data_IF_232520989495
#
_entry.id   IF_232520989495
#
_cell.length_a   1.000
_cell.length_b   1.000
_cell.length_c   1.000
_cell.angle_alpha   90.00
_cell.angle_beta   90.00
_cell.angle_gamma   90.00
#
_symmetry.space_group_name_H-M   'P 1'
#
loop_
_entity.id
_entity.type
_entity.pdbx_description
1 polymer ?
#
# COMPACT_ATOMS: atom_id res chain seq x y z
N UNK A 1 -72.72 -5.92 -69.27
CA UNK A 1 -72.06 -7.34 -69.33
C UNK A 1 -70.74 -6.59 -68.92
N UNK A 2 -70.47 -6.29 -67.62
CA UNK A 2 -69.21 -5.95 -66.98
C UNK A 2 -68.73 -6.77 -65.74
N UNK A 3 -67.22 -7.14 -66.66
CA UNK A 3 -65.95 -7.95 -66.24
C UNK A 3 -65.81 -7.23 -65.07
N UNK A 4 -65.42 -7.73 -63.99
CA UNK A 4 -64.73 -7.56 -62.51
C UNK A 4 -62.93 -8.06 -62.74
N UNK A 5 -61.99 -7.18 -62.67
CA UNK A 5 -60.77 -7.72 -62.59
C UNK A 5 -60.66 -7.74 -61.06
N UNK A 6 -60.05 -8.33 -60.64
CA UNK A 6 -59.70 -8.56 -58.75
C UNK A 6 -57.88 -8.34 -59.17
N UNK A 7 -57.69 -7.27 -58.59
CA UNK A 7 -56.69 -7.22 -58.26
C UNK A 7 -55.89 -7.94 -56.87
N UNK A 8 -55.01 -8.79 -56.72
CA UNK A 8 -54.39 -10.09 -55.59
C UNK A 8 -53.08 -8.81 -55.21
N UNK A 9 -53.22 -7.98 -54.16
CA UNK A 9 -52.00 -7.21 -53.89
C UNK A 9 -51.07 -8.44 -53.31
N UNK A 10 -49.77 -9.29 -53.33
CA UNK A 10 -49.23 -10.31 -52.39
C UNK A 10 -48.59 -9.00 -51.80
N UNK A 11 -48.52 -8.87 -50.11
CA UNK A 11 -47.84 -8.30 -49.36
C UNK A 11 -46.17 -8.95 -49.08
N UNK A 12 -45.22 -8.82 -49.43
CA UNK A 12 -43.83 -9.39 -49.01
C UNK A 12 -43.61 -9.29 -47.81
N UNK A 13 -43.72 -9.37 -46.55
CA UNK A 13 -42.87 -8.95 -45.31
C UNK A 13 -41.61 -9.73 -45.17
N UNK A 14 -40.81 -8.93 -45.12
CA UNK A 14 -39.32 -8.79 -45.10
C UNK A 14 -39.34 -9.29 -43.79
N UNK A 15 -39.12 -10.71 -42.85
CA UNK A 15 -38.48 -10.43 -41.95
C UNK A 15 -37.01 -10.28 -41.61
N UNK A 16 -36.58 -9.17 -41.45
CA UNK A 16 -35.21 -9.33 -40.95
C UNK A 16 -34.94 -9.70 -39.60
N UNK A 17 -34.34 -11.11 -39.79
CA UNK A 17 -33.57 -11.74 -38.92
C UNK A 17 -32.72 -10.81 -37.66
N UNK A 18 -32.74 -10.59 -37.20
CA UNK A 18 -31.58 -9.52 -35.98
C UNK A 18 -30.54 -10.77 -35.80
N UNK A 19 -29.52 -11.07 -36.14
CA UNK A 19 -28.48 -12.05 -36.37
C UNK A 19 -28.10 -11.23 -34.87
N UNK A 20 -27.67 -12.14 -33.69
CA UNK A 20 -27.16 -11.45 -32.63
C UNK A 20 -25.76 -11.33 -32.66
N UNK A 21 -25.37 -10.11 -32.20
CA UNK A 21 -24.24 -10.16 -32.56
C UNK A 21 -23.26 -10.49 -31.61
N UNK A 22 -22.32 -11.13 -31.48
CA UNK A 22 -21.46 -12.20 -30.62
C UNK A 22 -21.02 -11.15 -29.83
N UNK A 23 -21.38 -10.86 -28.34
CA UNK A 23 -21.02 -10.14 -27.53
C UNK A 23 -19.58 -10.72 -27.06
N UNK A 24 -18.28 -9.60 -27.63
CA UNK A 24 -17.53 -10.43 -27.02
C UNK A 24 -17.25 -10.25 -25.71
N UNK A 25 -16.32 -11.18 -24.98
CA UNK A 25 -16.09 -11.55 -23.58
C UNK A 25 -15.21 -10.22 -23.79
N UNK A 26 -15.52 -9.40 -22.57
CA UNK A 26 -14.53 -8.75 -21.67
C UNK A 26 -13.38 -9.04 -21.66
N UNK A 27 -12.10 -8.01 -21.53
CA UNK A 27 -10.63 -8.41 -21.79
C UNK A 27 -9.87 -7.12 -20.93
N UNK A 28 -8.91 -7.38 -20.52
CA UNK A 28 -8.22 -6.37 -19.93
C UNK A 28 -7.65 -4.95 -20.05
N UNK A 29 -7.72 -5.03 -21.82
CA UNK A 29 -8.03 -3.71 -22.32
C UNK A 29 -9.63 -3.06 -22.34
N UNK A 30 -10.48 -3.31 -21.59
CA UNK A 30 -12.01 -2.88 -21.83
C UNK A 30 -11.69 -1.68 -20.61
N UNK A 31 -10.44 -2.15 -19.15
CA UNK A 31 -10.43 -1.52 -18.60
C UNK A 31 -9.88 0.03 -18.50
N UNK A 32 -10.78 0.67 -18.26
CA UNK A 32 -10.57 2.18 -18.50
C UNK A 32 -9.18 2.56 -17.24
N UNK A 33 -10.21 2.17 -15.77
CA UNK A 33 -9.76 3.08 -14.87
C UNK A 33 -8.85 1.92 -13.91
N UNK A 34 -7.63 2.12 -13.42
CA UNK A 34 -6.78 1.53 -12.58
C UNK A 34 -6.66 2.09 -11.17
N UNK A 35 -7.38 2.27 -10.32
CA UNK A 35 -7.35 2.98 -8.91
C UNK A 35 -6.31 1.85 -7.43
N UNK A 36 -5.47 2.66 -7.46
CA UNK A 36 -5.04 2.12 -6.41
C UNK A 36 -5.02 3.22 -4.81
N UNK A 37 -5.23 2.50 -4.00
CA UNK A 37 -5.34 2.65 -2.47
C UNK A 37 -4.64 2.00 -1.74
N UNK A 38 -3.54 3.00 -1.22
CA UNK A 38 -2.10 2.76 -0.30
C UNK A 38 -2.57 3.41 0.79
N UNK A 39 -2.83 2.16 1.73
CA UNK A 39 -3.24 2.46 3.12
C UNK A 39 -1.58 1.99 4.19
N UNK A 40 -1.75 2.35 5.48
CA UNK A 40 -0.60 2.03 6.24
C UNK A 40 -0.69 0.91 7.43
N UNK A 41 0.31 0.44 7.07
CA UNK A 41 1.40 -0.38 8.09
C UNK A 41 0.09 -0.94 9.11
N UNK A 42 0.29 -2.44 8.18
CA UNK A 42 -0.51 -3.58 8.80
C UNK A 42 -0.06 -4.75 8.00
N UNK A 43 0.40 -5.82 8.73
CA UNK A 43 0.61 -7.49 7.72
C UNK A 43 -0.73 -8.15 7.79
N UNK A 44 -0.59 -8.93 6.88
CA UNK A 44 -1.92 -10.05 6.20
C UNK A 44 -2.44 -10.74 7.71
N UNK A 45 -1.34 -10.93 8.65
CA UNK A 45 -2.25 -11.55 9.82
C UNK A 45 -2.53 -10.84 11.09
N UNK A 46 -2.20 -9.54 10.63
CA UNK A 46 -2.31 -8.88 12.05
C UNK A 46 -3.87 -8.34 11.31
N UNK A 47 -4.65 -7.99 10.23
CA UNK A 47 -5.90 -7.54 10.33
C UNK A 47 -6.78 -8.62 9.42
N UNK A 48 -5.93 -9.93 8.45
CA UNK A 48 -7.06 -11.17 7.87
C UNK A 48 -6.04 -12.04 7.74
N UNK A 49 -5.35 -12.41 9.41
CA UNK A 49 -4.95 -13.85 10.13
C UNK A 49 -6.15 -14.69 10.13
N UNK A 50 -7.31 -14.31 10.50
CA UNK A 50 -8.93 -15.02 11.10
C UNK A 50 -9.51 -15.58 9.45
N UNK A 51 -9.26 -14.86 8.12
CA UNK A 51 -9.99 -14.55 7.41
C UNK A 51 -10.42 -16.09 6.11
N UNK A 52 -11.53 -16.32 6.34
CA UNK A 52 -11.84 -17.68 6.11
C UNK A 52 -11.11 -18.45 4.47
N UNK A 53 -10.69 -19.39 4.63
CA UNK A 53 -9.92 -20.14 3.70
C UNK A 53 -8.96 -19.24 3.19
N UNK A 54 -8.38 -18.83 4.01
CA UNK A 54 -7.16 -18.03 3.56
C UNK A 54 -5.99 -18.50 4.41
N UNK A 55 -4.86 -18.48 3.73
CA UNK A 55 -3.62 -18.68 4.11
C UNK A 55 -3.16 -17.82 5.68
N UNK A 56 -3.90 -18.54 6.66
CA UNK A 56 -3.48 -17.50 8.09
C UNK A 56 -3.03 -17.56 9.24
N UNK A 57 -3.66 -17.02 10.32
CA UNK A 57 -2.48 -17.78 11.52
C UNK A 57 -2.59 -19.39 11.97
N UNK A 58 -3.90 -19.82 11.98
CA UNK A 58 -4.36 -21.17 11.73
C UNK A 58 -2.96 -21.80 11.00
N UNK A 59 -2.29 -21.52 10.08
CA UNK A 59 -1.31 -22.54 9.53
C UNK A 59 0.10 -22.35 9.91
N UNK A 60 0.37 -21.37 10.98
CA UNK A 60 1.18 -20.66 11.26
C UNK A 60 2.67 -21.77 12.01
N UNK A 61 1.96 -22.84 12.70
CA UNK A 61 2.81 -23.68 12.97
C UNK A 61 3.95 -23.25 13.85
N UNK A 62 5.09 -23.40 13.98
CA UNK A 62 6.37 -22.96 14.94
C UNK A 62 6.68 -21.73 14.94
N UNK A 63 6.77 -21.06 13.62
CA UNK A 63 7.13 -19.34 13.31
C UNK A 63 6.31 -18.50 14.28
N UNK A 64 4.75 -18.64 14.84
CA UNK A 64 4.41 -17.90 15.87
C UNK A 64 5.00 -17.99 17.13
N UNK A 65 5.90 -18.64 17.07
CA UNK A 65 6.85 -18.87 19.02
C UNK A 65 8.37 -17.71 18.45
N UNK A 66 7.88 -16.68 19.32
CA UNK A 66 9.11 -15.59 19.11
C UNK A 66 10.29 -15.94 20.11
N UNK A 67 11.49 -15.31 19.55
CA UNK A 67 12.62 -16.11 20.57
C UNK A 67 13.51 -14.54 20.24
N UNK A 68 14.59 -14.91 21.81
CA UNK A 68 15.59 -13.47 21.71
C UNK A 68 16.46 -13.31 20.56
N UNK A 69 17.32 -12.13 20.59
CA UNK A 69 18.31 -12.25 19.80
C UNK A 69 19.50 -13.07 19.63
N UNK A 70 19.71 -13.89 20.41
CA UNK A 70 20.73 -15.35 20.66
C UNK A 70 19.85 -16.31 19.99
N UNK A 71 18.25 -16.51 19.71
CA UNK A 71 17.59 -17.30 19.59
C UNK A 71 17.25 -18.18 20.34
N UNK A 72 16.80 -17.85 21.83
CA UNK A 72 16.13 -18.44 22.59
C UNK A 72 14.93 -18.38 22.77
N UNK A 73 14.02 -19.72 23.04
CA UNK A 73 12.08 -18.82 22.76
C UNK A 73 11.96 -18.45 24.10
N UNK A 74 11.21 -16.79 24.09
CA UNK A 74 10.50 -16.62 25.52
C UNK A 74 9.79 -17.03 26.21
N UNK A 75 9.51 -17.53 27.00
CA UNK A 75 8.83 -18.15 28.19
C UNK A 75 7.46 -17.18 27.97
N UNK A 76 7.98 -15.98 27.71
CA UNK A 76 5.95 -14.96 27.94
C UNK A 76 6.53 -13.75 27.07
N UNK A 77 5.98 -13.32 26.41
CA UNK A 77 6.08 -12.58 25.13
C UNK A 77 6.68 -11.41 26.06
N UNK A 78 8.05 -10.74 26.15
CA UNK A 78 8.22 -8.99 26.42
C UNK A 78 7.10 -8.05 26.40
N UNK A 79 7.16 -7.83 27.84
CA UNK A 79 6.40 -6.61 28.18
C UNK A 79 5.80 -5.58 26.45
N UNK A 80 4.41 -5.40 26.36
CA UNK A 80 4.20 -4.18 25.35
C UNK A 80 4.72 -3.06 25.83
N UNK A 81 5.72 -2.08 24.86
CA UNK A 81 6.13 -1.14 24.57
C UNK A 81 5.60 -0.16 24.21
N UNK A 82 5.74 1.24 24.42
CA UNK A 82 5.30 2.32 23.61
C UNK A 82 6.42 3.33 23.96
N UNK A 83 6.04 4.29 22.65
CA UNK A 83 6.89 5.50 22.25
C UNK A 83 6.31 7.17 23.18
N UNK A 84 6.74 7.60 24.59
CA UNK A 84 5.59 8.58 24.65
C UNK A 84 6.66 9.99 24.41
N UNK A 85 5.75 10.74 24.16
CA UNK A 85 6.67 11.88 23.95
C UNK A 85 6.75 13.02 25.30
N UNK A 86 7.36 13.10 25.97
CA UNK A 86 7.58 14.43 27.17
C UNK A 86 7.40 15.28 26.96
N UNK A 87 7.08 16.54 27.92
CA UNK A 87 6.77 17.96 27.97
C UNK A 87 8.13 18.53 27.08
N UNK A 88 9.18 17.87 27.50
CA UNK A 88 10.44 18.59 26.87
C UNK A 88 10.70 17.82 25.66
N UNK A 89 9.90 17.40 25.06
CA UNK A 89 9.63 16.82 23.30
C UNK A 89 10.42 15.32 23.29
N UNK A 90 11.20 14.71 24.29
CA UNK A 90 11.93 13.72 24.01
C UNK A 90 10.97 12.61 24.15
N UNK A 91 11.59 11.63 23.50
CA UNK A 91 10.78 10.42 23.34
C UNK A 91 11.03 9.14 24.36
N UNK A 92 10.83 8.34 25.08
CA UNK A 92 10.90 7.37 26.22
C UNK A 92 10.60 6.52 25.51
N UNK A 93 10.97 4.80 25.74
CA UNK A 93 9.73 3.96 25.90
C UNK A 93 9.33 3.86 27.32
N UNK A 94 7.90 3.19 27.18
CA UNK A 94 7.21 2.84 28.61
C UNK A 94 6.75 1.40 28.36
N UNK A 95 6.46 1.12 29.85
CA UNK A 95 5.31 -0.38 29.39
C UNK A 95 3.99 0.25 29.08
N UNK A 96 3.42 -0.41 28.41
CA UNK A 96 2.26 0.00 27.88
C UNK A 96 1.14 -0.40 28.46
N UNK A 97 0.63 -0.25 29.98
CA UNK A 97 -0.31 -0.36 31.04
C UNK A 97 -1.61 -1.35 30.69
N UNK A 98 -2.19 -1.11 29.60
CA UNK A 98 -3.11 -1.44 28.73
C UNK A 98 -3.08 -2.95 28.68
N UNK A 99 -1.74 -3.62 29.03
CA UNK A 99 -1.56 -4.99 28.17
C UNK A 99 -0.81 -5.85 29.85
N UNK A 100 -1.19 -6.80 29.57
CA UNK A 100 -0.23 -7.65 30.82
C UNK A 100 1.11 -7.48 30.48
N UNK A 101 1.79 -8.02 31.79
CA UNK A 101 3.62 -8.15 31.65
C UNK A 101 3.63 -9.51 31.32
N UNK A 102 2.74 -10.46 31.13
CA UNK A 102 3.13 -12.04 31.25
C UNK A 102 2.05 -12.58 29.79
N UNK A 103 1.86 -11.90 28.83
CA UNK A 103 1.55 -12.40 27.42
C UNK A 103 2.04 -13.86 27.22
N UNK A 104 1.23 -14.75 26.80
CA UNK A 104 2.00 -16.13 26.04
C UNK A 104 2.43 -15.74 24.92
N UNK A 105 3.77 -16.76 24.73
CA UNK A 105 4.51 -16.37 23.81
C UNK A 105 4.19 -17.15 22.22
N UNK A 106 2.68 -16.32 22.08
CA UNK A 106 1.70 -16.84 20.40
C UNK A 106 0.85 -15.62 20.11
N UNK A 107 0.72 -15.52 19.16
CA UNK A 107 -0.50 -14.37 18.68
C UNK A 107 -1.78 -14.64 19.57
N UNK A 108 -1.54 -13.27 19.44
CA UNK A 108 -2.91 -12.77 20.84
C UNK A 108 -3.88 -11.50 20.29
N UNK A 109 -5.28 -11.19 20.73
CA UNK A 109 -6.06 -10.86 20.48
C UNK A 109 -5.42 -9.44 20.84
N UNK A 110 -5.89 -8.45 19.98
CA UNK A 110 -5.44 -6.94 20.95
C UNK A 110 -6.80 -6.29 21.08
N UNK A 111 -7.36 -6.68 20.43
CA UNK A 111 -8.97 -5.95 20.93
C UNK A 111 -9.63 -6.18 22.53
N UNK A 112 -8.97 -7.72 23.11
CA UNK A 112 -9.04 -7.93 24.29
C UNK A 112 -8.62 -6.48 25.18
N UNK A 113 -7.67 -5.72 24.70
CA UNK A 113 -6.53 -4.37 25.37
C UNK A 113 -6.79 -3.21 24.74
N UNK A 114 -6.86 -3.19 23.82
CA UNK A 114 -6.86 -1.72 23.12
C UNK A 114 -7.83 -2.10 21.80
N UNK A 115 -9.19 -1.89 21.75
CA UNK A 115 -10.41 -1.69 20.41
C UNK A 115 -9.60 -1.59 19.18
N UNK A 116 -10.20 -1.98 18.62
CA UNK A 116 -9.77 -1.63 16.72
C UNK A 116 -9.86 -0.08 16.60
N UNK A 117 -11.01 0.48 17.38
CA UNK A 117 -10.93 1.67 17.52
C UNK A 117 -10.53 3.17 17.91
N UNK A 118 -9.09 2.16 18.46
CA UNK A 118 -7.86 2.73 19.13
C UNK A 118 -6.67 2.76 19.07
N UNK A 119 -6.13 3.64 18.54
CA UNK A 119 -4.51 3.33 18.16
C UNK A 119 -4.01 2.67 19.46
N UNK A 120 -3.00 1.98 18.88
CA UNK A 120 -1.56 1.23 20.16
C UNK A 120 -0.89 2.30 19.58
N UNK A 121 0.45 1.68 19.89
CA UNK A 121 2.00 2.23 19.77
C UNK A 121 2.13 2.23 18.53
N UNK A 122 2.92 3.04 18.29
CA UNK A 122 4.06 2.55 17.06
C UNK A 122 4.69 1.76 17.43
N UNK A 123 4.94 0.87 15.73
CA UNK A 123 6.11 -0.11 15.94
C UNK A 123 7.31 0.42 15.07
N UNK A 124 8.65 -0.53 15.56
CA UNK A 124 9.70 -0.06 14.78
C UNK A 124 9.42 -0.66 13.03
N UNK A 125 9.54 -0.14 12.15
CA UNK A 125 9.55 -0.77 10.68
C UNK A 125 10.49 -0.49 9.91
N UNK A 126 11.86 -0.71 10.17
CA UNK A 126 13.13 -0.48 9.70
C UNK A 126 13.75 -1.72 8.69
N UNK A 127 14.31 -0.91 7.70
CA UNK A 127 15.07 -2.29 6.90
C UNK A 127 15.95 -2.80 7.45
N UNK A 128 16.86 -2.65 8.21
CA UNK A 128 17.68 -3.67 8.88
C UNK A 128 16.95 -4.47 9.77
N UNK A 129 16.18 -3.84 10.66
CA UNK A 129 15.62 -4.43 11.72
C UNK A 129 14.60 -5.20 11.23
N UNK A 130 13.93 -5.08 9.77
CA UNK A 130 12.85 -5.89 9.38
C UNK A 130 13.66 -7.70 8.61
N UNK A 131 14.84 -7.30 8.40
CA UNK A 131 15.81 -8.05 7.93
C UNK A 131 15.88 -9.31 8.91
N UNK A 132 16.21 -8.46 10.69
CA UNK A 132 16.52 -9.40 11.66
C UNK A 132 15.07 -10.03 11.85
N UNK A 133 13.97 -9.15 12.19
CA UNK A 133 12.94 -9.82 12.44
C UNK A 133 12.54 -11.07 11.71
N UNK A 134 12.49 -11.07 10.49
CA UNK A 134 12.61 -12.35 9.24
C UNK A 134 13.43 -13.74 9.63
N UNK A 135 14.31 -13.25 10.03
CA UNK A 135 15.53 -14.18 10.52
C UNK A 135 15.51 -15.26 9.42
N UNK A 136 16.10 -14.72 8.21
CA UNK A 136 16.11 -15.53 6.83
C UNK A 136 14.57 -16.88 6.56
N UNK A 137 13.95 -15.96 7.06
CA UNK A 137 12.69 -16.92 6.54
C UNK A 137 12.23 -17.52 7.88
N UNK A 138 12.12 -17.53 9.51
CA UNK A 138 12.14 -18.57 10.54
C UNK A 138 10.73 -17.70 11.10
N UNK A 139 10.85 -16.16 10.98
CA UNK A 139 9.21 -15.50 11.01
C UNK A 139 9.71 -15.06 12.89
N UNK A 140 10.68 -15.10 13.43
CA UNK A 140 10.79 -15.34 14.62
C UNK A 140 11.64 -14.44 15.83
N UNK A 141 12.14 -13.57 15.25
CA UNK A 141 12.59 -12.50 15.67
C UNK A 141 12.27 -11.30 16.00
N UNK A 142 10.83 -10.94 15.57
CA UNK A 142 10.33 -9.97 15.59
C UNK A 142 9.81 -9.13 16.98
N UNK A 143 9.44 -9.62 17.76
CA UNK A 143 9.21 -9.03 19.04
C UNK A 143 11.02 -8.92 20.01
N UNK A 144 11.89 -9.85 19.82
CA UNK A 144 13.83 -8.93 19.86
C UNK A 144 14.02 -7.55 18.90
N UNK A 145 13.49 -7.29 17.67
CA UNK A 145 13.94 -6.69 16.92
C UNK A 145 12.73 -5.36 16.68
N UNK A 146 11.94 -5.14 17.76
CA UNK A 146 11.17 -4.05 17.72
C UNK A 146 11.00 -3.20 19.29
N UNK A 147 10.95 -1.99 18.87
CA UNK A 147 10.69 -1.02 19.88
C UNK A 147 9.27 -1.26 21.19
N UNK A 148 8.45 -1.90 19.95
CA UNK A 148 6.87 -2.21 20.70
C UNK A 148 6.67 -3.48 21.30
N UNK A 149 7.90 -4.10 21.22
CA UNK A 149 8.26 -5.80 21.72
C UNK A 149 7.18 -7.22 21.78
N UNK A 150 6.48 -6.91 22.71
CA UNK A 150 5.02 -8.22 22.38
C UNK A 150 4.24 -7.71 21.75
N UNK A 151 3.84 -6.88 21.34
CA UNK A 151 2.93 -6.64 20.61
C UNK A 151 2.85 -6.59 19.15
N UNK A 152 4.25 -6.88 18.51
CA UNK A 152 4.54 -7.43 17.09
C UNK A 152 3.46 -8.59 16.95
N UNK A 153 3.47 -9.69 17.62
CA UNK A 153 2.22 -10.84 17.51
C UNK A 153 1.26 -10.46 17.33
N UNK A 154 0.36 -9.30 17.76
CA UNK A 154 -0.67 -9.16 17.98
C UNK A 154 -1.58 -8.79 16.78
N UNK A 155 -2.89 -9.25 17.02
CA UNK A 155 -3.56 -9.22 15.73
C UNK A 155 -5.00 -9.11 15.92
N UNK A 156 -5.79 -8.28 15.41
CA UNK A 156 -7.23 -7.60 15.21
C UNK A 156 -8.33 -8.57 14.83
N UNK A 157 -9.11 -8.66 15.45
CA UNK A 157 -10.51 -9.05 14.75
C UNK A 157 -10.90 -8.32 13.47
N UNK A 158 -10.97 -8.47 12.14
CA UNK A 158 -10.43 -8.37 11.08
C UNK A 158 -11.89 -7.95 10.87
N UNK A 159 -12.56 -8.99 10.96
CA UNK A 159 -14.47 -9.19 10.47
C UNK A 159 -15.39 -7.49 11.14
N UNK A 160 -14.65 -7.01 12.05
CA UNK A 160 -15.03 -5.81 12.06
C UNK A 160 -14.85 -4.65 11.05
N UNK A 161 -14.21 -4.87 10.34
CA UNK A 161 -14.03 -3.83 9.30
C UNK A 161 -15.03 -4.02 8.00
N UNK A 162 -15.12 -3.48 7.17
CA UNK A 162 -15.60 -2.76 5.83
C UNK A 162 -14.73 -3.49 4.84
N UNK A 163 -13.61 -3.59 4.80
CA UNK A 163 -12.31 -4.18 3.84
C UNK A 163 -12.37 -5.50 3.72
N UNK A 164 -13.09 -6.50 4.77
CA UNK A 164 -12.73 -7.77 5.09
C UNK A 164 -14.74 -7.75 4.88
N UNK A 165 -15.45 -6.88 4.02
CA UNK A 165 -16.73 -7.35 3.39
C UNK A 165 -16.58 -7.34 2.07
N UNK A 166 -15.59 -6.31 1.53
CA UNK A 166 -14.84 -6.04 -0.01
C UNK A 166 -14.26 -7.53 -0.27
N UNK A 167 -13.50 -7.99 0.53
CA UNK A 167 -12.52 -9.16 0.60
C UNK A 167 -13.48 -10.49 0.25
N UNK A 168 -14.66 -10.20 1.14
CA UNK A 168 -15.59 -11.59 0.56
C UNK A 168 -16.49 -11.41 -0.72
N UNK A 169 -16.35 -10.14 -1.14
CA UNK A 169 -17.40 -10.12 -2.74
C UNK A 169 -16.48 -10.35 -3.75
N UNK A 170 -15.42 -9.89 -3.55
CA UNK A 170 -14.47 -9.54 -4.50
C UNK A 170 -13.05 -10.71 -4.10
N UNK A 171 -11.97 -10.24 -4.54
CA UNK A 171 -10.86 -10.91 -4.83
C UNK A 171 -9.86 -10.79 -3.68
N UNK A 172 -9.27 -11.20 -2.67
CA UNK A 172 -8.10 -11.52 -1.86
C UNK A 172 -7.19 -12.09 -2.53
N UNK A 173 -6.05 -11.11 -2.30
CA UNK A 173 -4.80 -11.87 -2.38
C UNK A 173 -3.67 -12.24 -1.50
N UNK A 174 -4.28 -13.35 -0.58
CA UNK A 174 -3.26 -13.83 0.41
C UNK A 174 -1.91 -14.31 0.46
N UNK A 175 -1.15 -13.85 -0.67
CA UNK A 175 0.48 -14.05 -0.79
C UNK A 175 0.81 -12.78 -1.47
N UNK A 176 0.51 -11.58 -1.19
CA UNK A 176 0.68 -10.50 -1.23
C UNK A 176 1.68 -9.83 -0.54
N UNK A 177 3.35 -9.22 -1.10
CA UNK A 177 4.22 -9.27 -0.41
C UNK A 177 4.22 -7.36 -0.45
N UNK A 178 4.78 -6.73 0.56
CA UNK A 178 5.62 -5.30 0.52
C UNK A 178 6.52 -5.38 -0.38
N UNK A 179 6.89 -4.62 -1.57
CA UNK A 179 7.68 -4.22 -2.35
C UNK A 179 9.70 -4.46 -1.46
N UNK A 180 9.47 -3.79 -0.66
CA UNK A 180 10.64 -3.62 0.26
C UNK A 180 10.33 -3.71 1.43
N UNK A 181 12.27 -4.41 1.84
CA UNK A 181 12.19 -4.40 3.18
C UNK A 181 12.15 -3.04 4.37
N UNK A 182 11.56 -3.12 5.47
CA UNK A 182 11.38 -1.61 5.96
C UNK A 182 9.97 -0.84 5.62
N UNK A 183 10.19 0.38 5.96
CA UNK A 183 9.38 1.17 6.10
C UNK A 183 8.87 2.17 4.98
N UNK A 184 8.20 2.89 5.00
CA UNK A 184 6.67 3.36 4.13
C UNK A 184 7.76 4.03 3.25
N UNK A 185 8.41 4.81 3.31
CA UNK A 185 9.17 5.75 2.34
C UNK A 185 10.35 5.00 1.16
N UNK A 186 10.60 3.67 1.47
CA UNK A 186 11.13 2.84 0.17
C UNK A 186 10.05 2.10 -0.25
N UNK A 187 8.87 1.58 0.10
CA UNK A 187 8.21 0.70 -0.32
C UNK A 187 7.17 2.09 -1.66
N UNK A 188 6.99 2.77 -0.97
CA UNK A 188 6.27 4.27 -2.22
C UNK A 188 7.12 4.40 -3.13
N UNK A 189 8.73 4.41 -3.26
CA UNK A 189 9.57 4.01 -4.14
C UNK A 189 9.55 2.81 -5.41
N UNK A 190 9.39 1.76 -4.52
CA UNK A 190 9.65 0.54 -4.88
C UNK A 190 7.82 0.57 -6.16
N UNK A 191 6.76 1.34 -5.36
CA UNK A 191 5.57 1.65 -5.74
C UNK A 191 5.89 2.56 -7.33
N UNK A 192 6.81 3.23 -7.51
CA UNK A 192 6.72 4.16 -8.70
C UNK A 192 7.88 3.97 -8.79
N UNK A 193 8.89 3.48 -8.77
CA UNK A 193 10.20 3.56 -9.82
C UNK A 193 10.72 1.94 -9.52
N UNK A 194 9.90 1.03 -9.15
CA UNK A 194 10.53 -0.31 -8.56
C UNK A 194 12.32 -0.37 -8.33
N UNK A 195 12.64 0.91 -7.51
CA UNK A 195 14.04 1.10 -7.29
C UNK A 195 14.37 1.41 -5.91
N UNK A 196 15.46 1.62 -5.53
CA UNK A 196 15.80 1.99 -4.21
C UNK A 196 16.57 3.23 -4.38
N UNK A 197 16.09 4.22 -4.05
CA UNK A 197 17.21 5.51 -4.19
C UNK A 197 18.61 5.82 -3.77
N UNK A 198 19.31 6.51 -4.43
CA UNK A 198 20.63 6.61 -4.39
C UNK A 198 21.36 7.65 -3.71
N UNK A 199 21.52 7.73 -2.51
CA UNK A 199 21.99 9.12 -2.28
C UNK A 199 23.68 9.95 -2.90
N UNK A 200 23.55 10.70 -3.89
CA UNK A 200 24.36 10.91 -4.68
C UNK A 200 25.28 12.22 -3.98
N UNK A 201 26.64 12.50 -4.02
CA UNK A 201 27.50 13.43 -3.42
C UNK A 201 27.63 13.59 -2.29
N UNK A 202 27.12 12.17 -1.51
CA UNK A 202 27.83 12.07 -0.05
C UNK A 202 29.38 11.60 0.22
N UNK A 203 29.95 12.74 0.67
CA UNK A 203 31.32 12.59 1.38
C UNK A 203 31.49 10.64 1.73
N UNK A 204 32.88 10.49 1.11
CA UNK A 204 32.84 9.19 1.75
C UNK A 204 33.47 8.56 3.10
N UNK A 205 33.47 9.98 3.89
CA UNK A 205 33.42 9.64 5.46
C UNK A 205 32.14 9.99 6.05
N UNK A 206 31.30 10.21 5.46
CA UNK A 206 29.61 10.36 5.91
C UNK A 206 29.11 9.10 6.36
N UNK A 207 29.58 7.87 5.59
CA UNK A 207 29.13 6.80 5.58
C UNK A 207 29.85 6.19 6.97
N UNK A 208 29.71 6.12 8.20
CA UNK A 208 29.67 5.03 9.01
C UNK A 208 28.68 3.97 9.61
N UNK A 209 28.78 2.89 8.11
CA UNK A 209 27.74 2.18 8.65
C UNK A 209 28.33 0.66 9.75
N UNK A 210 27.92 1.23 11.47
CA UNK A 210 27.69 0.16 12.33
C UNK A 210 26.45 -0.35 12.58
N UNK A 211 25.94 -0.77 11.79
CA UNK A 211 24.16 -1.19 12.54
C UNK A 211 24.45 -1.71 13.54
N UNK A 212 23.68 -0.94 14.90
CA UNK A 212 23.82 -1.70 15.90
C UNK A 212 22.57 -1.50 16.51
N UNK A 213 21.57 -2.63 16.84
CA UNK A 213 20.26 -2.79 17.13
C UNK A 213 19.74 -1.84 18.86
N UNK A 214 21.40 -1.66 19.35
CA UNK A 214 21.17 -0.98 20.40
C UNK A 214 21.32 0.16 20.46
N UNK A 215 21.83 0.89 19.79
CA UNK A 215 22.38 2.29 18.92
C UNK A 215 20.99 3.61 18.54
N UNK A 216 20.02 2.47 17.61
CA UNK A 216 18.54 2.79 17.54
C UNK A 216 17.78 4.21 18.28
N UNK A 217 17.69 3.68 19.47
CA UNK A 217 17.10 4.83 20.62
C UNK A 217 17.97 5.89 20.82
N UNK A 218 19.18 5.35 20.86
CA UNK A 218 20.52 6.56 21.51
C UNK A 218 20.78 7.53 20.79
N UNK A 219 20.61 8.00 19.55
CA UNK A 219 21.59 8.56 18.42
C UNK A 219 19.75 9.37 18.06
N UNK A 220 18.68 9.33 17.84
CA UNK A 220 17.35 10.05 18.12
C UNK A 220 18.22 11.74 18.24
N UNK A 221 18.42 12.22 17.19
CA UNK A 221 18.85 13.71 17.73
C UNK A 221 20.67 14.39 17.60
N UNK A 222 21.51 13.68 17.56
CA UNK A 222 22.90 14.44 17.10
C UNK A 222 22.68 15.22 16.02
N UNK A 223 23.03 16.53 16.39
CA UNK A 223 23.24 17.33 15.39
C UNK A 223 23.92 17.31 14.57
N UNK A 224 24.47 17.56 13.31
CA UNK A 224 25.23 17.05 12.09
C UNK A 224 26.16 15.40 11.62
N UNK A 225 25.21 14.16 12.25
CA UNK A 225 25.61 13.04 11.59
C UNK A 225 24.48 12.37 10.94
N UNK A 226 25.02 12.43 9.78
CA UNK A 226 23.85 11.23 8.90
C UNK A 226 23.64 10.27 9.51
N UNK A 227 22.00 9.74 10.01
CA UNK A 227 22.15 8.94 10.85
C UNK A 227 22.57 7.75 10.24
N UNK A 228 23.32 6.76 10.79
CA UNK A 228 23.43 5.36 9.92
C UNK A 228 22.62 4.77 9.42
N UNK A 229 21.30 4.81 10.38
CA UNK A 229 20.46 3.40 9.68
C UNK A 229 20.06 4.22 8.64
N UNK A 230 20.19 5.23 7.90
CA UNK A 230 18.99 5.89 7.06
C UNK A 230 19.78 5.30 5.45
N UNK A 231 21.22 5.19 5.56
CA UNK A 231 21.65 4.91 4.00
C UNK A 231 22.42 3.77 4.25
N UNK A 232 22.58 2.63 3.30
CA UNK A 232 23.59 1.63 2.63
C UNK A 232 24.73 1.75 3.03
N UNK A 233 25.72 1.41 3.49
CA UNK A 233 27.61 1.56 3.26
C UNK A 233 28.07 2.10 1.71
N UNK A 234 26.93 1.48 0.59
CA UNK A 234 26.85 1.88 -0.61
C UNK A 234 25.60 2.86 -1.37
N UNK A 235 25.28 3.76 -0.28
CA UNK A 235 24.45 4.99 -0.88
C UNK A 235 22.94 4.63 -1.10
N UNK A 236 22.58 3.49 -1.06
CA UNK A 236 21.24 3.65 -1.44
C UNK A 236 20.47 3.91 0.30
N UNK A 237 19.68 5.01 -0.07
CA UNK A 237 18.40 5.43 1.06
C UNK A 237 17.59 4.18 1.41
N UNK A 238 17.52 3.57 2.82
CA UNK A 238 16.54 2.72 3.04
C UNK A 238 15.75 3.07 4.16
N UNK A 239 15.67 3.66 4.89
CA UNK A 239 15.15 4.31 5.63
C UNK A 239 14.52 6.04 5.71
N UNK A 240 13.23 6.63 5.95
CA UNK A 240 12.70 7.56 5.79
C UNK A 240 13.79 8.86 6.26
N UNK A 241 14.05 9.77 4.75
CA UNK A 241 14.76 10.98 5.16
C UNK A 241 13.83 11.95 4.16
N UNK A 242 14.18 13.18 4.31
CA UNK A 242 13.25 14.01 3.76
C UNK A 242 13.68 14.86 2.64
N UNK A 243 12.71 15.24 1.26
CA UNK A 243 13.01 15.38 0.14
C UNK A 243 13.45 17.09 0.55
N UNK A 244 14.48 17.43 -0.32
CA UNK A 244 15.21 18.70 -0.46
C UNK A 244 14.22 19.74 -0.60
N UNK A 245 13.49 20.00 -1.25
CA UNK A 245 12.84 20.84 -2.28
C UNK A 245 11.15 20.76 -1.82
N UNK A 246 10.45 19.28 -1.43
CA UNK A 246 9.41 19.66 -1.11
C UNK A 246 8.78 20.14 0.27
N UNK A 247 7.57 20.14 0.66
CA UNK A 247 7.02 20.53 1.61
C UNK A 247 7.57 19.82 3.00
N UNK A 248 7.88 20.37 4.02
CA UNK A 248 8.19 19.68 5.38
C UNK A 248 7.01 20.06 6.20
N UNK A 249 6.66 19.27 7.26
CA UNK A 249 5.95 19.00 8.30
C UNK A 249 6.18 19.76 9.72
N UNK A 250 7.73 20.46 9.64
CA UNK A 250 8.53 21.24 10.47
C UNK A 250 9.07 22.25 9.71
N UNK A 251 8.71 23.76 10.46
CA UNK A 251 9.52 25.01 10.23
C UNK A 251 9.91 25.48 11.66
N UNK A 252 11.44 25.75 10.78
CA UNK A 252 12.13 25.58 10.51
C UNK A 252 12.24 23.90 9.59
N UNK A 253 12.53 23.93 8.73
CA UNK A 253 13.04 22.43 8.22
C UNK A 253 13.93 21.97 8.90
N UNK A 254 14.29 20.33 9.05
CA UNK A 254 15.18 20.31 9.71
C UNK A 254 16.78 20.59 9.03
N UNK A 255 18.11 20.09 9.81
CA UNK A 255 19.24 19.80 9.23
C UNK A 255 19.54 20.06 7.89
N UNK A 256 19.88 20.61 6.99
CA UNK A 256 20.12 19.93 5.61
C UNK A 256 20.68 18.68 5.11
N UNK A 257 21.64 18.11 6.45
CA UNK A 257 22.31 16.31 5.98
C UNK A 257 21.22 15.94 6.18
N UNK A 258 20.15 15.89 6.17
CA UNK A 258 18.91 14.85 6.35
C UNK A 258 18.02 15.02 5.43
N UNK A 259 18.41 15.40 4.23
CA UNK A 259 17.64 15.29 3.00
C UNK A 259 18.40 14.42 2.25
N UNK A 260 17.62 14.03 1.41
CA UNK A 260 17.94 13.32 -0.33
C UNK A 260 17.64 14.05 -1.03
N UNK A 261 19.15 14.42 -1.84
CA UNK A 261 19.20 15.42 -2.98
C UNK A 261 18.18 14.74 -4.06
N UNK A 262 17.70 15.62 -4.84
CA UNK A 262 16.76 15.24 -6.30
C UNK A 262 17.10 14.42 -6.49
N UNK A 263 15.90 13.40 -7.27
CA UNK A 263 16.53 12.31 -7.64
C UNK A 263 16.00 13.09 -9.07
N UNK A 264 17.24 12.54 -9.59
CA UNK A 264 17.30 12.96 -11.66
C UNK A 264 16.30 11.98 -12.31
N UNK A 265 15.21 12.42 -12.70
CA UNK A 265 14.37 12.03 -13.46
C UNK A 265 14.49 11.49 -15.04
N UNK A 266 15.67 11.73 -15.63
CA UNK A 266 15.70 11.76 -16.55
C UNK A 266 16.24 10.01 -16.52
N UNK A 267 17.15 9.75 -15.22
CA UNK A 267 18.08 8.63 -15.21
C UNK A 267 17.25 7.59 -14.54
N UNK A 268 15.80 7.89 -13.62
CA UNK A 268 15.14 7.02 -12.90
C UNK A 268 13.86 7.31 -13.57
N UNK A 269 13.41 6.39 -14.28
CA UNK A 269 12.09 6.54 -14.92
C UNK A 269 11.11 6.32 -13.51
N UNK A 270 9.83 6.47 -13.53
CA UNK A 270 8.94 6.51 -12.55
C UNK A 270 7.50 5.63 -13.85
N UNK A 271 6.82 5.24 -13.02
CA UNK A 271 5.57 4.77 -13.68
C UNK A 271 4.51 5.90 -14.25
N UNK A 272 4.71 7.13 -13.66
CA UNK A 272 3.88 8.55 -14.21
C UNK A 272 5.10 8.76 -15.29
N UNK A 273 6.34 8.60 -15.31
CA UNK A 273 6.79 9.23 -16.60
C UNK A 273 6.40 8.24 -17.53
N UNK A 274 6.35 6.79 -17.51
CA UNK A 274 6.10 5.84 -18.48
C UNK A 274 4.83 5.89 -19.04
N UNK A 275 3.55 6.54 -18.28
CA UNK A 275 2.64 6.60 -18.51
C UNK A 275 1.82 8.26 -19.52
N UNK A 276 2.90 9.14 -18.76
CA UNK A 276 2.75 10.53 -19.79
C UNK A 276 3.77 10.00 -21.24
N UNK A 277 5.05 9.46 -21.75
CA UNK A 277 5.41 9.17 -22.58
C UNK A 277 4.25 8.28 -23.61
N UNK A 278 3.40 7.64 -22.88
CA UNK A 278 2.26 6.93 -23.81
C UNK A 278 1.17 8.05 -23.63
N UNK A 279 0.97 9.24 -23.19
CA UNK A 279 -0.52 9.68 -23.40
C UNK A 279 -1.45 9.30 -22.31
N UNK A 280 -1.18 8.41 -21.65
CA UNK A 280 -1.94 7.67 -20.50
C UNK A 280 -2.47 9.07 -19.00
N UNK A 281 -3.25 9.58 -19.11
CA UNK A 281 -3.47 10.42 -17.74
C UNK A 281 -3.62 9.49 -16.53
N UNK A 282 -3.07 10.28 -15.81
CA UNK A 282 -2.48 9.74 -14.32
C UNK A 282 -2.43 10.72 -13.49
N UNK A 283 -3.13 10.23 -11.61
CA UNK A 283 -2.47 11.40 -10.80
C UNK A 283 -2.10 10.85 -10.03
N UNK A 284 -1.47 11.09 -8.86
CA UNK A 284 -1.01 10.80 -7.43
C UNK A 284 -1.67 12.05 -6.43
N UNK A 285 -2.54 11.51 -5.56
CA UNK A 285 -3.35 12.14 -4.60
C UNK A 285 -2.99 11.55 -3.02
N UNK A 286 -2.25 12.80 -2.99
CA UNK A 286 -1.69 12.56 -0.97
C UNK A 286 -2.67 13.13 -0.45
N UNK A 287 -2.96 12.90 0.59
CA UNK A 287 -4.23 13.81 1.78
C UNK A 287 -3.08 15.35 2.44
N UNK A 288 -4.03 16.09 2.93
CA UNK A 288 -3.08 17.28 3.12
C UNK A 288 -1.80 17.60 2.11
N UNK A 289 -2.19 17.74 0.66
CA UNK A 289 -0.41 18.25 -0.32
C UNK A 289 -1.04 19.33 -0.03
N UNK A 290 -2.26 20.07 -0.80
CA UNK A 290 -1.92 21.62 -0.98
C UNK A 290 -2.06 22.68 0.29
N UNK A 291 -2.86 22.17 1.58
CA UNK A 291 -1.83 22.74 2.66
C UNK A 291 -0.67 22.59 2.93
N UNK A 292 -0.03 21.76 3.07
CA UNK A 292 1.51 21.11 2.95
C UNK A 292 2.33 21.95 2.04
N UNK A 293 2.04 22.35 0.76
CA UNK A 293 2.81 22.93 -0.30
C UNK A 293 1.96 24.31 0.29
N UNK A 294 1.54 25.02 0.76
CA UNK A 294 1.23 26.49 1.45
C UNK A 294 1.72 26.62 2.81
N UNK A 295 2.66 25.54 2.86
CA UNK A 295 3.32 25.80 4.48
C UNK A 295 2.01 26.23 5.74
N UNK A 296 1.01 25.37 5.23
CA UNK A 296 -0.12 24.97 6.56
C UNK A 296 0.23 23.07 6.48
N UNK A 297 1.19 22.49 6.64
CA UNK A 297 1.16 21.25 7.16
C UNK A 297 0.40 21.15 8.25
N UNK A 298 -0.65 20.11 8.26
CA UNK A 298 -0.99 19.61 9.40
C UNK A 298 -0.08 18.28 9.98
N UNK A 299 -0.33 17.94 11.60
CA UNK A 299 0.92 16.83 12.17
C UNK A 299 0.54 15.90 11.67
N UNK A 300 -0.56 15.07 10.45
CA UNK A 300 -0.86 14.12 10.29
C UNK A 300 -0.36 13.49 9.02
N UNK A 301 0.16 15.18 8.36
CA UNK A 301 0.95 15.49 7.08
C UNK A 301 2.17 14.10 6.70
N UNK A 302 2.28 13.08 5.95
CA UNK A 302 3.62 12.91 5.93
C UNK A 302 3.66 12.95 4.47
N UNK A 303 4.87 13.86 4.50
CA UNK A 303 5.91 14.42 3.55
C UNK A 303 6.49 13.09 2.14
N UNK A 304 6.71 12.07 3.03
CA UNK A 304 7.07 10.98 1.98
C UNK A 304 5.94 10.25 1.53
N UNK A 305 4.54 10.46 1.66
CA UNK A 305 3.33 9.64 0.99
C UNK A 305 3.15 10.57 -0.37
N UNK A 306 3.75 11.85 -0.78
CA UNK A 306 4.35 12.17 -2.16
C UNK A 306 5.42 11.81 -2.55
N UNK A 307 5.67 10.66 -3.40
CA UNK A 307 7.14 10.08 -3.39
C UNK A 307 7.27 10.96 -4.43
N UNK A 308 6.87 11.71 -5.54
CA UNK A 308 7.46 12.00 -6.25
C UNK A 308 7.70 13.78 -6.02
N UNK A 309 7.53 14.14 -4.75
CA UNK A 309 8.38 15.08 -4.25
C UNK A 309 9.67 15.53 -4.09
N UNK A 310 10.15 13.49 -4.65
CA UNK A 310 11.77 13.62 -4.16
C UNK A 310 12.36 13.93 -5.39
N UNK A 311 11.58 14.19 -6.29
CA UNK A 311 12.56 14.54 -8.10
C UNK A 311 12.63 15.64 -8.38
N UNK A 312 13.57 15.85 -9.44
CA UNK A 312 13.52 17.18 -9.56
C UNK A 312 13.22 18.00 -10.65
N UNK A 313 11.82 17.46 -10.66
CA UNK A 313 10.86 17.58 -12.23
C UNK A 313 9.81 17.54 -11.14
N UNK A 314 9.37 17.85 -9.82
CA UNK A 314 8.39 17.34 -9.01
C UNK A 314 6.89 18.87 -9.24
N UNK A 315 7.95 19.93 -9.31
CA UNK A 315 7.01 21.22 -9.68
C UNK A 315 6.83 20.92 -10.79
N UNK A 316 7.25 20.22 -11.83
CA UNK A 316 6.70 20.56 -13.29
C UNK A 316 5.13 19.31 -13.28
N UNK A 317 5.32 18.18 -12.28
CA UNK A 317 4.23 17.38 -12.23
C UNK A 317 3.51 18.10 -11.47
N UNK A 318 3.59 18.73 -10.53
CA UNK A 318 2.34 19.57 -10.22
C UNK A 318 1.57 20.81 -11.07
N UNK A 319 2.45 21.12 -11.71
CA UNK A 319 1.91 22.16 -12.52
C UNK A 319 0.91 21.24 -14.18
N UNK A 320 1.27 20.15 -14.24
CA UNK A 320 0.74 19.48 -15.37
C UNK A 320 -0.34 18.62 -14.70
N UNK A 321 -0.61 18.51 -13.19
CA UNK A 321 -1.72 18.33 -12.00
C UNK A 321 -1.95 16.76 -12.22
N UNK A 322 -0.29 16.44 -11.98
CA UNK A 322 -0.07 14.66 -11.64
C UNK A 322 0.01 14.66 -10.12
N UNK A 323 0.45 15.87 -9.33
CA UNK A 323 0.56 15.62 -7.83
C UNK A 323 -0.73 16.67 -7.23
N UNK A 324 -1.95 16.08 -6.54
CA UNK A 324 -2.92 16.52 -5.82
C UNK A 324 -3.23 16.08 -4.68
N UNK A 325 -4.28 16.93 -4.35
CA UNK A 325 -4.70 16.74 -3.39
C UNK A 325 -5.51 15.83 -2.73
N UNK A 326 -6.35 14.71 -1.82
CA UNK A 326 -7.23 13.87 -1.31
C UNK A 326 -8.63 14.37 -1.69
N UNK A 327 -8.82 16.15 -1.52
CA UNK A 327 -10.09 17.03 -1.77
C UNK A 327 -10.29 16.50 -3.45
N UNK A 328 -9.39 16.63 -4.41
CA UNK A 328 -9.40 16.45 -5.75
C UNK A 328 -9.92 14.94 -5.90
N UNK A 329 -9.40 14.24 -5.20
CA UNK A 329 -9.48 13.15 -5.34
C UNK A 329 -10.94 12.60 -5.33
N UNK A 330 -11.73 13.22 -3.89
CA UNK A 330 -13.09 12.99 -3.46
C UNK A 330 -13.69 13.75 -5.25
N UNK A 331 -13.08 15.11 -5.79
CA UNK A 331 -13.98 15.81 -6.44
C UNK A 331 -14.33 15.27 -7.87
N UNK A 332 -12.73 14.13 -8.11
CA UNK A 332 -12.65 13.86 -9.79
C UNK A 332 -13.99 12.31 -9.02
N UNK A 333 -13.76 11.58 -8.19
CA UNK A 333 -14.84 10.40 -8.58
C UNK A 333 -16.26 10.94 -8.73
N UNK A 334 -16.74 12.45 -7.82
CA UNK A 334 -17.97 12.89 -8.07
C UNK A 334 -18.67 13.14 -9.60
N UNK A 335 -17.70 13.98 -10.02
CA UNK A 335 -17.25 14.60 -11.51
C UNK A 335 -17.24 13.68 -12.81
N UNK A 336 -17.21 12.28 -12.15
CA UNK A 336 -16.87 11.14 -12.91
C UNK A 336 -15.41 11.78 -13.96
N UNK A 337 -14.21 12.33 -13.92
CA UNK A 337 -12.79 12.96 -13.89
C UNK A 337 -11.68 12.47 -13.49
N UNK A 338 -11.64 10.81 -13.13
CA UNK A 338 -10.34 10.64 -12.95
C UNK A 338 -9.67 10.50 -13.86
N UNK A 339 -8.43 10.16 -13.98
CA UNK A 339 -7.33 10.02 -14.35
C UNK A 339 -7.29 8.27 -14.68
N UNK A 340 -6.95 7.82 -15.93
CA UNK A 340 -6.47 6.11 -16.19
C UNK A 340 -6.13 4.86 -15.12
N UNK A 341 -5.09 6.35 -14.65
CA UNK A 341 -4.38 5.45 -13.18
C UNK A 341 -4.34 6.87 -12.32
N UNK A 342 -4.58 6.36 -11.61
CA UNK A 342 -4.91 6.40 -9.77
C UNK A 342 -4.27 6.22 -8.99
N UNK A 343 -3.42 6.78 -8.01
CA UNK A 343 -2.54 6.53 -7.44
C UNK A 343 -3.46 7.60 -6.21
N UNK A 344 -3.84 6.54 -4.65
CA UNK A 344 -4.59 7.50 -3.90
C UNK A 344 -4.01 7.23 -2.24
N UNK A 345 -2.82 8.13 -1.57
CA UNK A 345 -2.60 8.20 -0.13
C UNK A 345 -3.64 8.89 0.72
N UNK A 346 -4.11 8.34 1.49
CA UNK A 346 -4.90 8.94 2.93
C UNK A 346 -4.25 10.00 3.65
N UNK A 347 -4.70 10.87 4.50
CA UNK A 347 -4.14 11.59 5.03
C UNK A 347 -3.58 10.72 6.46
N UNK A 348 -2.88 11.18 7.31
CA UNK A 348 -2.15 10.22 8.48
C UNK A 348 -3.25 9.49 9.22
N UNK A 349 -4.47 10.61 9.55
CA UNK A 349 -5.47 10.22 10.74
C UNK A 349 -6.25 9.44 9.98
N UNK A 350 -6.69 9.05 8.76
CA UNK A 350 -7.47 7.94 7.63
C UNK A 350 -6.35 6.74 6.99
N UNK A 351 -5.31 6.90 7.24
CA UNK A 351 -4.33 5.81 6.50
C UNK A 351 -4.52 4.41 7.25
N UNK A 352 -4.85 4.52 8.33
CA UNK A 352 -4.36 3.43 9.32
C UNK A 352 -3.62 3.06 10.32
N UNK A 353 -2.60 3.37 10.20
CA UNK A 353 -1.17 3.98 10.60
C UNK A 353 -1.37 3.69 12.71
N UNK A 354 -0.28 2.51 12.91
CA UNK A 354 -0.41 2.31 14.35
C UNK A 354 0.44 3.92 14.84
N UNK A 355 0.03 3.96 15.98
CA UNK A 355 0.74 5.21 17.05
C UNK A 355 0.05 6.73 16.77
N UNK A 356 -0.90 6.58 15.68
CA UNK A 356 -1.81 8.17 15.32
C UNK A 356 -2.85 7.91 14.77
N UNK A 357 -3.17 6.88 13.94
CA UNK A 357 -4.60 7.35 13.54
C UNK A 357 -4.69 5.22 14.12
N UNK A 358 -6.59 4.92 13.98
CA UNK A 358 -6.59 3.79 14.03
C UNK A 358 -7.88 2.93 13.24
N UNK A 359 -7.61 1.86 13.31
CA UNK A 359 -8.24 1.01 12.14
C UNK A 359 -9.20 1.26 11.62
N UNK A 360 -10.71 1.56 12.42
CA UNK A 360 -12.11 1.88 11.79
C UNK A 360 -12.00 3.01 11.77
N UNK A 361 -11.50 4.26 11.53
CA UNK A 361 -11.21 5.92 10.89
C UNK A 361 -10.44 5.20 9.84
N UNK A 362 -9.99 4.40 9.14
CA UNK A 362 -9.13 4.87 7.78
C UNK A 362 -10.08 3.27 6.91
N UNK A 363 -10.90 2.67 7.57
CA UNK A 363 -12.06 1.67 6.97
C UNK A 363 -12.77 2.05 6.78
N UNK A 364 -13.45 3.20 7.49
CA UNK A 364 -14.96 3.80 7.20
C UNK A 364 -14.77 5.07 6.27
N UNK A 365 -13.46 5.37 6.19
CA UNK A 365 -13.07 6.78 5.35
C UNK A 365 -12.98 5.56 3.80
N UNK A 366 -11.84 4.41 3.84
CA UNK A 366 -11.96 3.88 2.94
C UNK A 366 -13.37 2.91 2.25
N UNK A 367 -14.28 2.85 2.70
CA UNK A 367 -15.57 2.39 2.79
C UNK A 367 -16.30 3.68 1.92
N UNK A 368 -16.09 5.09 2.39
CA UNK A 368 -17.16 5.82 1.54
C UNK A 368 -16.45 6.59 0.85
N UNK A 369 -15.16 6.63 0.29
CA UNK A 369 -14.43 6.11 -1.17
C UNK A 369 -14.73 4.93 -1.96
N UNK A 370 -15.02 3.94 -1.72
CA UNK A 370 -15.09 2.65 -2.62
C UNK A 370 -16.65 2.81 -3.10
N UNK A 371 -17.41 3.21 -2.01
CA UNK A 371 -18.80 3.50 -2.20
C UNK A 371 -19.24 4.82 -3.64
N UNK A 372 -18.39 5.87 -3.55
CA UNK A 372 -18.35 6.87 -4.47
C UNK A 372 -17.78 6.25 -5.70
N UNK A 373 -16.74 5.27 -5.87
CA UNK A 373 -16.13 4.50 -7.02
C UNK A 373 -17.52 3.92 -7.43
N UNK A 374 -17.73 3.02 -6.61
CA UNK A 374 -18.84 1.89 -7.52
C UNK A 374 -20.07 2.53 -7.64
N UNK A 375 -20.66 3.70 -7.22
CA UNK A 375 -21.64 4.90 -7.78
C UNK A 375 -21.53 5.46 -9.17
N UNK A 376 -19.85 6.17 -9.47
CA UNK A 376 -19.42 6.97 -10.56
C UNK A 376 -19.91 6.14 -11.86
N UNK A 377 -19.93 6.69 -12.77
CA UNK A 377 -20.22 6.35 -14.27
C UNK A 377 -18.69 5.67 -14.75
N UNK A 378 -17.84 5.33 -13.79
CA UNK A 378 -16.15 4.91 -14.67
C UNK A 378 -16.34 3.54 -13.51
N UNK A 379 -17.33 3.02 -12.76
CA UNK A 379 -17.24 1.95 -12.11
C UNK A 379 -16.97 0.71 -12.73
N UNK A 380 -18.08 0.70 -14.27
CA UNK A 380 -18.28 -0.46 -14.84
C UNK A 380 -16.92 -1.17 -15.67
N UNK A 381 -15.79 0.07 -15.58
CA UNK A 381 -14.69 -0.42 -16.59
C UNK A 381 -13.23 0.05 -15.53
N UNK A 382 -13.62 0.04 -14.20
CA UNK A 382 -12.59 -0.12 -13.13
C UNK A 382 -12.04 -1.25 -12.56
N UNK A 383 -11.12 -0.83 -12.07
CA UNK A 383 -10.16 -1.89 -11.21
C UNK A 383 -9.89 -1.03 -10.15
N UNK A 384 -9.97 -1.35 -8.64
CA UNK A 384 -9.75 -0.76 -7.42
C UNK A 384 -8.90 -1.97 -6.67
N UNK A 385 -7.50 -1.37 -6.58
CA UNK A 385 -6.50 -2.59 -5.53
C UNK A 385 -6.30 -1.73 -4.20
N UNK A 386 -6.82 -2.43 -2.95
CA UNK A 386 -6.50 -1.95 -1.73
C UNK A 386 -5.86 -2.31 -1.38
N UNK A 387 -4.32 -2.04 -0.75
CA UNK A 387 -3.59 -2.72 -0.74
C UNK A 387 -2.59 -1.67 0.73
N UNK A 388 -1.73 -2.10 1.42
CA UNK A 388 -0.99 -1.39 2.55
C UNK A 388 0.18 -1.63 1.75
N UNK A 389 1.12 -0.17 2.21
CA UNK A 389 2.60 0.20 2.02
C UNK A 389 3.41 -0.56 2.58
N UNK A 390 3.27 -1.26 3.65
CA UNK A 390 4.52 -2.55 4.32
C UNK A 390 3.51 -2.79 5.51
N UNK A 391 4.26 -3.94 6.76
CA UNK A 391 3.71 -4.43 7.50
C UNK A 391 3.64 -3.56 9.00
N UNK A 392 4.45 -2.55 9.06
CA UNK A 392 3.94 -1.49 10.44
C UNK A 392 4.75 -2.82 11.35
N UNK A 393 6.00 -3.23 11.03
CA UNK A 393 6.77 -4.01 12.32
C UNK A 393 5.27 -5.41 12.65
N UNK A 394 4.71 -5.38 12.19
CA UNK A 394 3.80 -6.32 12.86
C UNK A 394 4.32 -7.52 12.44
N UNK A 395 4.10 -8.78 12.43
CA UNK A 395 4.30 -10.19 12.43
C UNK A 395 3.33 -10.80 11.32
N UNK A 396 3.92 -11.53 10.31
CA UNK A 396 3.19 -12.36 9.55
C UNK A 396 3.50 -13.82 9.62
N UNK A 397 3.19 -14.68 9.56
CA UNK A 397 3.20 -15.94 9.76
C UNK A 397 4.47 -16.52 7.93
N UNK A 398 3.91 -16.30 7.41
CA UNK A 398 4.37 -16.49 5.56
C UNK A 398 5.82 -15.96 5.78
N UNK A 399 7.09 -16.38 5.03
CA UNK A 399 8.30 -15.81 4.95
C UNK A 399 8.32 -15.44 3.64
N UNK A 400 8.61 -14.66 3.64
CA UNK A 400 8.50 -13.34 2.13
C UNK A 400 9.39 -14.33 1.07
N UNK A 401 9.31 -14.37 -0.40
CA UNK A 401 9.99 -15.25 -1.66
C UNK A 401 11.27 -14.13 -1.01
N UNK A 402 12.64 -14.92 -1.61
CA UNK A 402 14.31 -14.49 -1.94
C UNK A 402 13.95 -14.04 -3.22
N UNK A 403 13.82 -12.52 -3.58
CA UNK A 403 13.81 -12.23 -5.37
C UNK A 403 15.22 -11.48 -5.33
N UNK A 404 15.75 -10.63 -4.50
CA UNK A 404 16.78 -9.43 -4.19
C UNK A 404 17.32 -9.14 -2.64
N UNK A 405 18.29 -8.40 -2.46
CA UNK A 405 18.96 -8.05 -1.60
C UNK A 405 17.82 -6.45 -0.77
N UNK A 406 16.62 -5.96 -1.48
CA UNK A 406 15.62 -4.82 -1.04
C UNK A 406 14.56 -5.80 -0.24
N UNK A 407 13.68 -6.97 -0.94
CA UNK A 407 13.20 -7.67 -0.62
C UNK A 407 12.73 -8.64 -1.25
N UNK A 408 11.07 -9.15 -1.24
CA UNK A 408 10.41 -8.72 -0.70
C UNK A 408 10.17 -8.48 0.69
N UNK A 409 9.55 -7.78 1.75
CA UNK A 409 9.34 -7.53 2.92
C UNK A 409 7.72 -8.43 3.23
N UNK A 410 7.16 -8.73 4.22
CA UNK A 410 6.01 -9.35 4.48
C UNK A 410 4.97 -9.03 4.01
N UNK A 411 3.97 -10.48 4.36
CA UNK A 411 2.60 -10.12 3.57
C UNK A 411 1.84 -8.75 4.15
N UNK A 412 1.05 -7.95 2.81
CA UNK A 412 0.08 -7.32 3.70
C UNK A 412 -0.95 -7.26 2.92
N UNK A 413 -2.09 -7.04 3.38
CA UNK A 413 -3.66 -7.34 2.77
C UNK A 413 -3.88 -6.92 1.62
N UNK A 414 -4.01 -7.33 0.87
CA UNK A 414 -4.35 -6.68 -0.30
C UNK A 414 -5.94 -6.85 -1.45
N UNK A 415 -6.87 -6.61 -0.95
CA UNK A 415 -8.10 -7.08 -1.96
C UNK A 415 -8.38 -6.12 -3.52
N UNK A 416 -8.83 -7.00 -4.53
CA UNK A 416 -9.03 -6.15 -5.87
C UNK A 416 -10.39 -6.70 -5.93
N UNK A 417 -11.24 -5.11 -6.35
CA UNK A 417 -12.73 -4.54 -6.27
C UNK A 417 -12.35 -4.27 -7.46
N UNK A 418 -13.71 -5.17 -8.12
CA UNK A 418 -13.90 -4.37 -9.98
C UNK A 418 -15.27 -5.38 -10.07
N UNK A 419 -16.05 -4.89 -11.41
CA UNK A 419 -16.78 -5.64 -11.64
C UNK A 419 -16.42 -6.88 -12.51
N UNK A 420 -14.99 -7.37 -12.70
CA UNK A 420 -14.07 -8.13 -13.55
C UNK A 420 -13.52 -9.09 -12.29
N UNK A 421 -13.35 -9.06 -11.28
CA UNK A 421 -12.77 -9.63 -9.83
C UNK A 421 -13.94 -10.49 -10.06
N UNK A 422 -13.46 -12.00 -9.62
CA UNK A 422 -13.80 -13.12 -9.17
C UNK A 422 -14.36 -13.04 -7.78
N UNK A 423 -15.68 -13.31 -8.14
CA UNK A 423 -16.45 -13.29 -6.70
C UNK A 423 -16.27 -14.04 -5.42
N UNK A 424 -15.88 -13.58 -4.36
CA UNK A 424 -15.49 -14.62 -2.79
C UNK A 424 -14.24 -15.06 -3.36
N UNK A 425 -13.32 -14.59 -3.89
CA UNK A 425 -11.81 -15.58 -4.51
C UNK A 425 -11.08 -15.64 -3.78
N UNK A 426 -10.33 -16.06 -3.19
CA UNK A 426 -8.85 -16.23 -2.70
C UNK A 426 -7.71 -16.63 -3.44
N UNK A 427 -7.04 -15.42 -4.05
CA UNK A 427 -5.62 -15.70 -4.73
C UNK A 427 -4.70 -15.88 -4.18
N UNK A 428 -4.13 -17.24 -3.76
CA UNK A 428 -3.17 -17.70 -3.28
C UNK A 428 -1.51 -17.71 -4.40
N UNK A 429 -1.76 -16.51 -5.45
CA UNK A 429 -0.77 -16.35 -6.60
C UNK A 429 0.69 -15.41 -5.68
N UNK A 430 1.80 -15.98 -5.46
CA UNK A 430 2.65 -14.85 -4.83
C UNK A 430 2.85 -13.51 -5.64
N UNK A 431 2.52 -12.53 -5.20
CA UNK A 431 2.71 -11.36 -5.48
C UNK A 431 3.24 -10.01 -5.11
N UNK A 432 3.93 -8.94 -5.63
CA UNK A 432 4.53 -7.99 -4.47
C UNK A 432 3.82 -6.72 -4.94
N UNK A 433 4.27 -6.01 -4.35
CA UNK A 433 3.67 -4.03 -4.97
C UNK A 433 4.25 -3.90 -6.12
N UNK A 434 5.26 -4.38 -6.81
CA UNK A 434 5.59 -4.69 -8.47
C UNK A 434 4.37 -5.31 -9.20
N UNK A 435 3.54 -6.36 -8.79
CA UNK A 435 2.69 -6.79 -9.34
C UNK A 435 1.49 -5.76 -9.98
N UNK A 436 1.11 -4.59 -9.00
CA UNK A 436 0.47 -3.29 -9.48
C UNK A 436 0.93 -2.79 -11.12
N UNK A 437 2.24 -2.40 -10.43
CA UNK A 437 2.73 -1.93 -11.47
C UNK A 437 3.33 -2.38 -12.83
N UNK A 438 3.22 -4.18 -12.63
CA UNK A 438 3.12 -4.78 -14.20
C UNK A 438 1.78 -5.14 -15.09
N UNK A 439 0.09 -5.05 -13.78
CA UNK A 439 -1.23 -5.05 -14.17
C UNK A 439 -1.21 -3.35 -14.91
N UNK A 440 -0.64 -2.23 -14.42
CA UNK A 440 -0.53 -1.16 -15.58
C UNK A 440 0.12 -1.27 -16.83
N UNK A 441 1.39 -1.63 -16.35
CA UNK A 441 2.29 -2.02 -17.59
C UNK A 441 1.59 -3.05 -18.55
N UNK A 442 1.33 -4.00 -18.37
CA UNK A 442 0.29 -5.14 -19.14
C UNK A 442 -0.62 -4.37 -20.15
N UNK A 443 -1.35 -3.75 -18.98
CA UNK A 443 -2.50 -2.63 -19.45
C UNK A 443 -2.76 -1.79 -20.58
N UNK A 444 -1.21 -1.17 -20.31
CA UNK A 444 -1.31 0.22 -21.10
C UNK A 444 -0.31 -0.38 -22.06
N UNK A 445 0.42 -1.29 -22.45
CA UNK A 445 1.75 -1.70 -23.27
C UNK A 445 2.96 -0.59 -22.62
N UNK A 446 3.35 -0.66 -21.58
CA UNK A 446 4.37 0.34 -21.33
C UNK A 446 5.52 -0.48 -21.08
N UNK A 447 6.87 -0.04 -21.19
CA UNK A 447 8.11 -0.51 -20.54
C UNK A 447 8.34 -0.72 -19.32
N UNK A 448 8.84 -1.89 -18.87
CA UNK A 448 9.14 -2.22 -17.36
C UNK A 448 10.03 -1.12 -16.87
N UNK A 449 9.85 -0.50 -15.75
CA UNK A 449 10.61 -0.05 -14.96
C UNK A 449 12.12 -0.37 -14.85
N UNK A 450 11.53 -1.82 -13.72
CA UNK A 450 12.70 -2.62 -13.55
C UNK A 450 12.79 -4.09 -13.95
N UNK A 451 13.79 -4.85 -13.12
CA UNK A 451 13.91 -6.23 -13.12
C UNK A 451 12.76 -7.13 -12.60
N UNK A 452 12.09 -6.52 -10.99
CA UNK A 452 11.40 -7.45 -10.46
C UNK A 452 10.09 -6.78 -10.70
N UNK A 453 9.56 -5.72 -11.14
CA UNK A 453 7.98 -5.36 -11.92
C UNK A 453 8.14 -6.18 -13.35
N UNK A 454 9.15 -6.32 -14.21
CA UNK A 454 9.00 -7.17 -15.61
C UNK A 454 8.71 -8.25 -15.63
N UNK A 455 9.47 -9.28 -14.02
CA UNK A 455 9.31 -10.63 -13.88
C UNK A 455 8.15 -10.61 -13.17
N UNK A 456 6.92 -10.17 -12.21
CA UNK A 456 5.83 -10.33 -11.31
C UNK A 456 4.99 -10.36 -12.41
N UNK A 457 4.13 -11.57 -11.48
CA UNK A 457 2.86 -11.76 -11.88
C UNK A 457 1.96 -9.96 -11.83
N UNK A 458 0.97 -10.09 -13.10
CA UNK A 458 0.25 -9.26 -13.08
C UNK A 458 -1.32 -8.91 -12.68
N UNK A 459 -1.16 -9.47 -11.63
CA UNK A 459 -3.22 -9.70 -10.75
C UNK A 459 -3.98 -10.28 -12.04
N UNK A 460 -3.63 -10.86 -12.92
CA UNK A 460 -4.80 -11.14 -13.54
C UNK A 460 -5.40 -12.25 -13.49
N UNK A 461 -4.69 -13.45 -12.62
CA UNK A 461 -5.71 -14.09 -12.09
C UNK A 461 -6.40 -14.04 -11.02
N UNK A 462 -6.95 -12.78 -10.45
CA UNK A 462 -7.69 -12.48 -10.00
C UNK A 462 -9.02 -12.18 -10.27
N UNK A 463 -9.03 -11.99 -11.82
CA UNK A 463 -10.23 -11.56 -12.68
C UNK A 463 -10.81 -12.35 -13.49
N UNK A 464 -12.23 -12.51 -13.92
CA UNK A 464 -13.19 -13.54 -14.71
C UNK A 464 -13.65 -12.20 -15.91
N UNK A 465 -12.68 -11.62 -16.92
CA UNK A 465 -13.48 -11.26 -17.98
C UNK A 465 -14.67 -11.88 -18.93
N UNK A 466 -15.04 -13.15 -18.46
CA UNK A 466 -15.74 -14.09 -19.66
C UNK A 466 -17.38 -13.74 -19.21
N UNK A 467 -17.49 -13.37 -18.30
CA UNK A 467 -19.01 -13.51 -17.42
C UNK A 467 -18.96 -11.70 -16.70
N UNK A 468 -19.61 -11.24 -18.49
CA UNK A 468 -19.52 -9.44 -17.58
C UNK A 468 -21.40 -9.73 -16.86
N UNK A 469 -21.18 -8.93 -15.26
CA UNK A 469 -22.41 -8.15 -14.84
C UNK A 469 -22.93 -7.95 -15.78
N UNK A 470 -24.28 -9.30 -16.17
CA UNK A 470 -25.63 -8.06 -16.28
C UNK A 470 -25.87 -6.80 -16.02
N UNK A 471 -25.74 -5.64 -16.41
CA UNK A 471 -26.14 -4.76 -16.08
C UNK A 471 -27.36 -4.53 -14.57
N UNK A 472 -26.81 -4.23 -13.28
CA UNK A 472 -27.90 -4.57 -12.29
C UNK A 472 -29.03 -3.59 -12.96
N UNK A 473 -30.16 -3.75 -13.06
CA UNK A 473 -31.30 -3.14 -13.79
C UNK A 473 -31.05 -2.02 -13.46
N UNK A 474 -31.43 -0.95 -14.39
CA UNK A 474 -32.50 0.17 -14.43
C UNK A 474 -33.60 -0.49 -13.67
N UNK A 475 -33.92 0.09 -12.59
CA UNK A 475 -35.33 -0.50 -11.83
C UNK A 475 -36.23 1.01 -12.56
N UNK A 476 -37.55 0.85 -13.33
CA UNK A 476 -38.16 1.56 -13.55
C UNK A 476 -38.56 2.74 -12.49
#
# INVERSE_FOLDING_TARGET
>A
MFLWLAFSTTLLGLFLSAVPVPCSAAQLSDVEHIIVIYLENHSFDNLFGFFPNADGIAAAGATKIQVDASGHPYTFLPPVERLVKKPDGTKVSEIDPRFPGNLPNQPFSIDAFVPIGEPTGDLLHRYYDQIEQIDGGRMDKFAAYSDARGLVIGFYDGSQTKLWDYAKRYTLADHFFHAAFGGSLLNHFWFICACTPRYEGLPPDAITAKFDVNSHISQLGQKGVIRTDLITPDRYVVNTIFPQFGPHPENPPPPFDNFLPPIDSKRVPTIGSRLSDKNISWAWYSGGWDDAVAGQASKDFQFHHQPFAYFDNYKELMSQRHLLDARDFIWDIVHDTLPQVVFYKPIGELNEHPGYANVLAGDDHLDRVLRLIEQSKLWPKSIVVVTFDENGGYWDHVPPPKIDQWGPGVRVPTVIISPFAKKGFIDHTTYDTTSILKLIEVRFGLEPLGNRDKNSKDLTAAFDFTSPEKEAGAKP
#
